data_IF_545700647226
#
_entry.id   IF_545700647226
#
_cell.length_a   1.000
_cell.length_b   1.000
_cell.length_c   1.000
_cell.angle_alpha   90.00
_cell.angle_beta   90.00
_cell.angle_gamma   90.00
#
_symmetry.space_group_name_H-M   'P 1'
#
loop_
_entity.id
_entity.type
_entity.pdbx_description
1 polymer ?
#
# COMPACT_ATOMS: atom_id res chain seq x y z
N UNK A 1 -2.73 36.42 -10.19
CA UNK A 1 -2.26 35.71 -11.72
C UNK A 1 -0.87 34.55 -11.25
N UNK A 2 -0.80 33.51 -10.81
CA UNK A 2 0.35 32.63 -11.13
C UNK A 2 -0.25 31.52 -9.77
N UNK A 3 -0.82 30.87 -10.96
CA UNK A 3 -0.73 29.25 -10.59
C UNK A 3 0.11 28.65 -9.71
N UNK A 4 0.23 28.03 -8.33
CA UNK A 4 0.94 27.12 -8.00
C UNK A 4 0.73 25.68 -7.79
N UNK A 5 0.66 24.92 -8.76
CA UNK A 5 -0.17 23.81 -8.25
C UNK A 5 0.82 22.63 -8.01
N UNK A 6 1.16 22.84 -6.10
CA UNK A 6 1.88 21.70 -5.75
C UNK A 6 1.15 20.48 -5.07
N UNK A 7 0.59 19.88 -5.66
CA UNK A 7 -0.16 18.78 -5.37
C UNK A 7 1.05 18.03 -4.91
N UNK A 8 1.78 17.84 -3.92
CA UNK A 8 2.63 16.84 -3.39
C UNK A 8 2.31 16.80 -1.38
N UNK A 9 1.88 15.87 -1.14
CA UNK A 9 0.95 15.56 -0.17
C UNK A 9 2.15 14.59 0.56
N UNK A 10 3.45 15.01 1.11
CA UNK A 10 4.79 14.72 1.73
C UNK A 10 4.02 13.58 3.00
N UNK A 11 3.52 12.86 2.67
CA UNK A 11 3.59 12.14 3.91
C UNK A 11 4.61 11.65 4.60
N UNK A 12 4.71 12.45 5.50
CA UNK A 12 6.03 11.60 6.41
C UNK A 12 5.52 10.69 7.58
N UNK A 13 5.59 9.34 6.43
CA UNK A 13 5.38 7.75 7.17
C UNK A 13 6.26 7.77 8.74
N UNK A 14 5.15 7.90 9.47
CA UNK A 14 5.98 7.60 11.13
C UNK A 14 5.79 5.92 11.40
N UNK A 15 6.13 5.21 9.99
CA UNK A 15 6.24 3.83 10.15
C UNK A 15 7.19 3.17 9.25
N UNK A 16 8.02 2.58 9.47
CA UNK A 16 9.15 1.42 8.55
C UNK A 16 8.06 0.60 7.46
N UNK A 17 8.67 0.75 6.29
CA UNK A 17 8.26 0.01 5.09
C UNK A 17 7.74 -1.82 5.75
N UNK A 18 8.76 -2.02 6.68
CA UNK A 18 8.50 -3.49 6.68
C UNK A 18 7.56 -3.59 7.92
N UNK A 19 7.18 -2.88 8.75
CA UNK A 19 6.12 -2.68 9.79
C UNK A 19 4.68 -2.75 8.91
N UNK A 20 4.47 -2.32 7.63
CA UNK A 20 3.77 -2.32 6.89
C UNK A 20 3.21 -4.07 6.01
N UNK A 21 4.44 -4.23 5.85
CA UNK A 21 4.54 -5.31 5.31
C UNK A 21 4.68 -6.66 6.06
N UNK A 22 4.70 -6.20 7.48
CA UNK A 22 4.28 -7.18 8.49
C UNK A 22 2.91 -7.04 8.75
N UNK A 23 2.16 -6.32 8.73
CA UNK A 23 0.80 -5.33 9.17
C UNK A 23 0.18 -6.26 8.21
N UNK A 24 0.59 -6.78 6.99
CA UNK A 24 -0.30 -6.67 5.41
C UNK A 24 -0.25 -8.25 5.79
N UNK A 25 0.26 -9.09 6.42
CA UNK A 25 0.05 -10.54 7.27
C UNK A 25 -0.84 -11.07 7.72
N UNK A 26 -1.91 -10.41 8.31
CA UNK A 26 -2.61 -10.57 9.15
C UNK A 26 -3.93 -11.03 8.30
N UNK A 27 -3.90 -10.34 7.06
CA UNK A 27 -4.95 -10.63 6.01
C UNK A 27 -4.62 -12.45 5.68
N UNK A 28 -5.94 -13.43 5.98
CA UNK A 28 -5.47 -14.92 6.01
C UNK A 28 -5.27 -15.68 4.36
N UNK A 29 -5.29 -14.47 3.68
CA UNK A 29 -4.83 -14.83 2.48
C UNK A 29 -3.16 -14.64 1.79
N UNK A 30 -3.06 -14.03 2.02
CA UNK A 30 -1.46 -13.22 2.05
C UNK A 30 -0.25 -13.74 3.02
N UNK A 31 0.44 -14.35 1.73
CA UNK A 31 1.80 -15.52 2.42
C UNK A 31 2.84 -14.74 2.31
N UNK A 32 3.12 -13.96 1.37
CA UNK A 32 3.86 -12.70 0.94
C UNK A 32 3.50 -11.29 0.54
N UNK A 33 4.23 -10.59 0.97
CA UNK A 33 4.08 -8.84 0.11
C UNK A 33 5.36 -8.03 0.24
N UNK A 34 5.81 -7.56 -0.69
CA UNK A 34 7.05 -6.71 -0.47
C UNK A 34 6.35 -5.19 -1.69
N UNK A 35 6.70 -3.98 -0.47
CA UNK A 35 6.81 -2.52 -0.94
C UNK A 35 7.85 -2.52 -1.51
N UNK A 36 7.68 -1.72 -2.90
CA UNK A 36 8.87 -1.11 -3.24
C UNK A 36 8.62 0.57 -3.57
N UNK A 37 9.81 1.58 -2.94
CA UNK A 37 9.77 2.45 -3.23
C UNK A 37 9.65 3.38 -4.33
N UNK A 38 9.60 4.52 -4.15
CA UNK A 38 10.02 5.48 -5.51
C UNK A 38 11.08 6.23 -4.83
N UNK A 39 11.91 6.71 -5.29
CA UNK A 39 13.33 7.68 -5.27
C UNK A 39 12.42 8.81 -4.25
N UNK A 40 11.75 9.55 -4.23
CA UNK A 40 10.65 10.11 -3.35
C UNK A 40 10.00 9.50 -2.56
N UNK A 41 10.43 8.36 -2.16
CA UNK A 41 9.71 7.11 -1.14
C UNK A 41 8.01 7.01 -0.80
N UNK A 42 7.60 7.48 -2.27
CA UNK A 42 5.96 6.97 -2.68
C UNK A 42 5.94 5.50 -2.69
N UNK A 43 5.14 4.99 -2.48
CA UNK A 43 4.50 3.55 -2.73
C UNK A 43 4.66 3.55 -4.25
N UNK A 44 5.65 2.75 -4.83
CA UNK A 44 5.60 2.61 -6.88
C UNK A 44 4.92 1.22 -6.89
N UNK A 45 5.29 0.26 -6.16
CA UNK A 45 4.25 -0.86 -6.49
C UNK A 45 4.28 -1.86 -5.08
N UNK A 46 3.27 -2.82 -4.64
CA UNK A 46 2.92 -3.55 -4.36
C UNK A 46 3.07 -5.24 -4.39
N UNK A 47 4.22 -5.88 -4.38
CA UNK A 47 4.02 -7.15 -4.47
C UNK A 47 2.93 -8.14 -3.91
N UNK A 48 2.44 -9.33 -4.02
CA UNK A 48 1.90 -10.02 -3.03
C UNK A 48 1.53 -11.41 -3.50
N UNK A 49 2.36 -12.57 -2.77
CA UNK A 49 1.90 -13.65 -2.97
C UNK A 49 0.43 -13.87 -1.98
N UNK A 50 -0.49 -14.48 -2.50
CA UNK A 50 -1.55 -15.41 -1.73
C UNK A 50 -1.33 -16.90 -2.23
N UNK A 51 -2.32 -17.33 -0.79
CA UNK A 51 -3.17 -19.05 -1.33
C UNK A 51 -3.84 -19.16 -2.76
N UNK A 52 -3.28 -20.47 -3.37
CA UNK A 52 -4.01 -20.27 -4.39
C UNK A 52 -5.91 -20.22 -4.40
N UNK A 53 -6.22 -20.11 -2.98
CA UNK A 53 -7.94 -20.23 -3.46
C UNK A 53 -8.51 -18.77 -3.23
N UNK A 54 -7.36 -17.70 -3.26
CA UNK A 54 -7.56 -16.50 -3.35
C UNK A 54 -8.46 -15.94 -4.72
N UNK A 55 -9.49 -14.80 -4.50
CA UNK A 55 -9.75 -14.14 -5.53
C UNK A 55 -9.28 -12.90 -5.53
N UNK A 56 -8.74 -12.57 -6.68
CA UNK A 56 -7.41 -11.21 -6.58
C UNK A 56 -7.86 -10.35 -6.42
N UNK A 57 -9.80 -10.03 -6.84
CA UNK A 57 -10.00 -8.38 -7.00
C UNK A 57 -10.29 -8.36 -5.37
N UNK A 58 -10.62 -9.68 -4.61
CA UNK A 58 -11.12 -9.42 -3.08
C UNK A 58 -9.69 -8.98 -2.02
N UNK A 59 -8.81 -9.77 -2.42
CA UNK A 59 -7.21 -8.96 -2.34
C UNK A 59 -6.93 -8.07 -2.33
N UNK A 60 -6.98 -7.21 -3.72
CA UNK A 60 -7.16 -6.18 -3.83
C UNK A 60 -7.28 -4.63 -3.39
N UNK A 61 -8.75 -4.98 -3.09
CA UNK A 61 -9.79 -4.52 -2.47
C UNK A 61 -9.35 -4.35 -0.44
N UNK A 62 -8.87 -5.70 -0.18
CA UNK A 62 -8.96 -6.13 1.53
C UNK A 62 -7.71 -4.93 1.82
N UNK A 63 -6.24 -5.34 0.94
CA UNK A 63 -5.17 -4.50 0.88
C UNK A 63 -5.10 -2.76 0.99
N UNK A 64 -6.18 -2.47 0.23
CA UNK A 64 -6.66 -0.96 -0.44
C UNK A 64 -7.29 -0.46 1.21
N UNK A 65 -8.45 -0.93 1.60
CA UNK A 65 -9.08 -0.94 2.87
C UNK A 65 -7.86 -0.95 3.84
N UNK A 66 -7.26 -1.75 4.01
CA UNK A 66 -5.96 -2.34 4.97
C UNK A 66 -5.33 -0.87 5.45
N UNK A 67 -4.73 -0.53 3.99
CA UNK A 67 -3.88 0.33 4.07
C UNK A 67 -4.43 1.94 4.05
N UNK A 68 -5.68 1.89 3.89
CA UNK A 68 -6.57 3.26 4.14
C UNK A 68 -6.94 3.24 5.83
N UNK A 69 -7.37 1.92 6.28
CA UNK A 69 -8.06 2.19 7.49
C UNK A 69 -7.24 2.17 8.17
N UNK A 70 -5.73 1.29 8.70
CA UNK A 70 -4.78 1.51 9.21
C UNK A 70 -3.88 2.13 9.41
N UNK A 71 -3.08 3.07 8.07
CA UNK A 71 -2.12 3.97 7.86
C UNK A 71 -2.36 5.02 6.85
N UNK A 72 -4.07 5.20 6.46
CA UNK A 72 -4.49 6.42 5.99
C UNK A 72 -3.71 6.71 4.38
N UNK A 73 -3.62 5.55 4.01
CA UNK A 73 -2.89 5.21 3.04
C UNK A 73 -3.61 5.09 1.83
N UNK A 74 -3.84 5.71 0.96
CA UNK A 74 -4.84 5.37 -0.51
C UNK A 74 -3.63 4.94 -1.69
N UNK A 75 -4.22 3.96 -2.03
CA UNK A 75 -3.46 3.20 -3.32
C UNK A 75 -4.62 2.96 -4.38
N UNK A 76 -4.24 2.76 -5.39
CA UNK A 76 -4.98 2.72 -6.61
C UNK A 76 -4.17 1.74 -7.84
N UNK A 77 -4.88 0.32 -7.62
CA UNK A 77 -5.02 -0.59 -8.58
C UNK A 77 -4.77 -0.17 -10.23
N UNK A 78 -4.06 0.13 -10.85
CA UNK A 78 -4.39 0.12 -12.12
C UNK A 78 -3.64 -0.93 -13.19
#
# INVERSE_FOLDING_TARGET
MGKNELGKVSRNFNYEVEDIERSLKVLNDILFVKIVLSEDRDIKEIHVITKDSSNPKKIIRDIESFLVAKYNIQVDYR
#
